data_IF_981700811342
#
_entry.id   IF_981700811342
#
_cell.length_a   1.000
_cell.length_b   1.000
_cell.length_c   1.000
_cell.angle_alpha   90.00
_cell.angle_beta   90.00
_cell.angle_gamma   90.00
#
_symmetry.space_group_name_H-M   'P 1'
#
loop_
_entity.id
_entity.type
_entity.pdbx_description
1 polymer ?
#
# COMPACT_ATOMS: atom_id res chain seq x y z
N UNK A 1 18.28 -5.81 -20.96
CA UNK A 1 18.62 -6.60 -20.09
C UNK A 1 19.99 -5.86 -19.23
N UNK A 2 19.59 -6.10 -17.28
CA UNK A 2 20.63 -6.22 -16.63
C UNK A 2 21.58 -7.28 -16.35
N UNK A 3 22.85 -7.20 -17.08
CA UNK A 3 24.25 -8.17 -17.03
C UNK A 3 24.04 -8.84 -16.05
N UNK A 4 24.49 -10.15 -15.79
CA UNK A 4 24.68 -11.22 -14.54
C UNK A 4 25.57 -10.58 -13.88
N UNK A 5 26.76 -9.79 -14.61
CA UNK A 5 27.95 -9.50 -13.45
C UNK A 5 26.95 -8.49 -12.83
N UNK A 6 26.33 -7.34 -13.33
CA UNK A 6 25.91 -6.36 -12.42
C UNK A 6 25.12 -7.22 -11.22
N UNK A 7 24.22 -7.94 -11.48
CA UNK A 7 23.13 -8.74 -10.27
C UNK A 7 24.13 -9.00 -9.42
N UNK A 8 25.50 -10.11 -10.05
CA UNK A 8 26.09 -10.49 -8.79
C UNK A 8 26.43 -9.41 -7.82
N UNK A 9 26.97 -7.96 -8.68
CA UNK A 9 27.82 -7.04 -7.97
C UNK A 9 26.62 -6.69 -6.90
N UNK A 10 25.34 -5.75 -7.47
CA UNK A 10 24.50 -6.41 -6.37
C UNK A 10 24.18 -6.49 -5.40
N UNK A 11 23.72 -8.01 -5.57
CA UNK A 11 23.73 -8.73 -4.35
C UNK A 11 25.08 -8.82 -3.26
N UNK A 12 26.80 -9.12 -3.44
CA UNK A 12 27.97 -8.71 -3.01
C UNK A 12 27.52 -7.16 -2.18
N UNK A 13 27.01 -6.07 -2.71
CA UNK A 13 26.78 -5.17 -2.05
C UNK A 13 25.84 -5.02 -1.21
N UNK A 14 24.85 -5.79 -1.08
CA UNK A 14 23.50 -5.97 -0.27
C UNK A 14 22.46 -5.10 -0.48
N UNK A 15 22.77 -4.74 -2.03
CA UNK A 15 22.00 -3.77 -2.61
C UNK A 15 20.68 -4.79 -3.33
N UNK A 16 21.07 -5.54 -3.61
CA UNK A 16 20.03 -7.20 -3.52
C UNK A 16 20.20 -7.74 -3.11
N UNK A 17 18.90 -9.00 -3.06
CA UNK A 17 18.61 -10.34 -2.39
C UNK A 17 18.27 -11.40 -3.05
N UNK A 18 18.82 -12.67 -3.30
CA UNK A 18 18.45 -13.76 -3.78
C UNK A 18 16.87 -14.16 -2.97
N UNK A 19 15.90 -14.78 -3.75
CA UNK A 19 14.68 -15.26 -2.65
C UNK A 19 14.07 -16.27 -3.81
N UNK A 20 13.40 -17.11 -2.97
CA UNK A 20 12.37 -17.89 -3.75
C UNK A 20 10.90 -18.21 -3.25
N UNK A 21 10.22 -18.63 -4.12
CA UNK A 21 8.77 -18.81 -3.61
C UNK A 21 8.52 -19.84 -4.83
N UNK A 22 8.01 -20.97 -3.56
CA UNK A 22 8.30 -22.54 -4.91
C UNK A 22 9.55 -22.63 -5.58
N UNK A 23 9.23 -23.11 -6.46
CA UNK A 23 10.47 -23.60 -7.22
C UNK A 23 11.26 -22.28 -8.34
N UNK A 24 10.60 -21.07 -8.18
CA UNK A 24 10.84 -19.74 -9.36
C UNK A 24 11.99 -19.28 -8.07
N UNK A 25 13.01 -19.02 -8.35
CA UNK A 25 14.57 -18.19 -7.96
C UNK A 25 14.35 -17.03 -8.40
N UNK A 26 14.44 -15.42 -7.89
CA UNK A 26 14.63 -14.62 -8.39
C UNK A 26 15.41 -14.12 -7.29
N UNK A 27 16.05 -12.91 -8.45
CA UNK A 27 16.49 -11.80 -7.57
C UNK A 27 15.86 -10.70 -7.09
N UNK A 28 15.93 -9.54 -6.29
CA UNK A 28 15.05 -8.64 -5.80
C UNK A 28 16.31 -7.22 -5.43
N UNK A 29 16.30 -6.00 -5.66
CA UNK A 29 16.15 -5.00 -5.34
C UNK A 29 16.34 -4.56 -4.27
N UNK A 30 16.89 -4.40 -2.92
CA UNK A 30 16.96 -3.99 -1.69
C UNK A 30 16.45 -2.26 -1.90
N UNK A 31 17.27 -1.82 -2.81
CA UNK A 31 17.94 -0.49 -3.27
C UNK A 31 17.30 0.04 -4.68
N UNK A 32 17.84 1.22 -5.04
CA UNK A 32 18.17 1.73 -6.14
C UNK A 32 19.14 1.05 -6.80
N UNK A 33 19.33 0.57 -8.20
CA UNK A 33 20.47 -0.05 -8.58
C UNK A 33 20.50 0.42 -10.02
N UNK A 34 21.71 1.17 -10.56
CA UNK A 34 21.82 1.88 -12.00
C UNK A 34 20.37 1.70 -12.93
N UNK A 35 19.59 2.80 -11.89
CA UNK A 35 18.26 3.37 -12.73
C UNK A 35 17.18 2.60 -12.34
N UNK A 36 17.59 1.12 -12.06
CA UNK A 36 16.31 -0.15 -11.37
C UNK A 36 15.50 0.55 -10.36
N UNK A 37 14.78 1.40 -9.82
CA UNK A 37 14.08 1.33 -8.76
C UNK A 37 13.98 -0.05 -7.70
N UNK A 38 14.17 0.16 -6.30
CA UNK A 38 14.17 -0.61 -5.55
C UNK A 38 12.84 -1.39 -5.30
N UNK A 39 12.60 -2.77 -5.17
CA UNK A 39 11.89 -3.53 -5.50
C UNK A 39 12.04 -4.50 -7.27
N UNK A 40 12.30 -4.14 -8.09
CA UNK A 40 12.57 -4.73 -9.41
C UNK A 40 12.60 -6.01 -8.76
N UNK A 41 11.92 -7.09 -10.03
CA UNK A 41 12.54 -8.64 -9.86
C UNK A 41 13.15 -8.67 -11.36
N UNK A 42 14.29 -9.67 -11.12
CA UNK A 42 15.09 -10.23 -12.14
C UNK A 42 15.14 -11.56 -11.93
N UNK A 43 15.00 -12.40 -12.73
CA UNK A 43 14.60 -13.50 -13.01
C UNK A 43 15.04 -14.31 -14.51
N UNK A 44 15.87 -14.98 -14.71
CA UNK A 44 15.94 -15.37 -16.17
C UNK A 44 14.54 -15.12 -17.15
N UNK A 45 14.91 -14.38 -18.37
CA UNK A 45 14.33 -13.49 -19.16
C UNK A 45 13.28 -12.85 -18.84
N UNK A 46 13.13 -12.64 -17.32
CA UNK A 46 11.82 -11.83 -16.71
C UNK A 46 12.66 -10.67 -15.81
N UNK A 47 12.32 -9.42 -15.86
CA UNK A 47 12.19 -8.12 -15.28
C UNK A 47 10.84 -7.27 -15.10
N UNK A 48 10.71 -7.36 -13.89
CA UNK A 48 9.64 -6.36 -13.56
C UNK A 48 9.96 -5.65 -12.52
N UNK A 49 10.00 -4.35 -13.52
CA UNK A 49 10.89 -2.71 -12.92
C UNK A 49 9.92 -2.86 -11.37
N UNK A 50 10.74 -2.05 -10.25
CA UNK A 50 10.05 -1.56 -9.13
C UNK A 50 8.90 -0.81 -9.23
N UNK A 51 7.86 -0.37 -8.79
CA UNK A 51 6.65 0.82 -9.09
C UNK A 51 8.18 2.11 -8.56
N UNK A 52 7.71 2.90 -8.91
CA UNK A 52 8.52 4.19 -8.44
C UNK A 52 7.66 5.19 -7.42
N UNK A 53 8.42 5.90 -6.78
CA UNK A 53 8.03 6.94 -5.83
C UNK A 53 7.18 7.72 -6.14
N UNK A 54 6.12 7.94 -5.42
CA UNK A 54 4.90 9.11 -5.77
C UNK A 54 5.31 9.98 -5.26
N UNK A 55 6.01 11.29 -5.57
CA UNK A 55 5.56 12.62 -4.59
C UNK A 55 4.71 12.88 -4.17
N UNK A 56 4.60 13.39 -2.69
CA UNK A 56 3.25 14.27 -2.46
C UNK A 56 3.14 15.47 -2.47
N UNK A 57 2.70 16.40 -3.22
CA UNK A 57 2.38 17.82 -2.81
C UNK A 57 1.49 18.13 -1.73
N UNK A 58 2.43 19.14 -1.17
CA UNK A 58 1.69 19.43 0.31
C UNK A 58 0.56 20.56 0.31
N UNK A 59 0.73 20.98 -0.96
CA UNK A 59 -0.41 22.29 -0.92
C UNK A 59 -1.16 21.93 -2.40
N UNK A 60 -2.53 22.65 -2.33
CA UNK A 60 -3.40 22.76 -3.89
C UNK A 60 -2.12 23.71 -4.67
N UNK A 61 -1.96 24.73 -4.22
CA UNK A 61 -1.18 25.93 -4.45
C UNK A 61 -0.21 25.43 -5.47
N UNK A 62 0.86 24.02 -4.61
CA UNK A 62 2.31 23.82 -5.62
C UNK A 62 1.73 22.85 -6.88
N UNK A 63 0.12 22.44 -7.02
CA UNK A 63 0.22 21.42 -8.36
C UNK A 63 0.24 22.72 -9.61
N UNK A 64 0.02 24.01 -9.46
CA UNK A 64 0.57 25.04 -10.53
C UNK A 64 2.30 24.94 -10.78
N UNK A 65 2.91 25.14 -9.42
CA UNK A 65 3.95 25.08 -9.99
C UNK A 65 4.74 23.44 -10.65
N UNK A 66 4.00 22.38 -10.34
CA UNK A 66 4.57 21.13 -10.80
C UNK A 66 3.75 20.75 -11.71
N UNK A 67 2.98 20.95 -12.13
CA UNK A 67 2.38 20.09 -13.45
C UNK A 67 2.26 21.40 -14.99
N UNK A 68 3.16 20.76 -15.70
CA UNK A 68 3.44 21.96 -16.95
C UNK A 68 2.23 21.90 -17.92
N UNK A 69 1.09 20.28 -17.46
CA UNK A 69 0.38 20.26 -18.70
C UNK A 69 -1.00 19.85 -18.17
N UNK A 70 -2.09 19.37 -18.61
CA UNK A 70 -3.06 18.80 -18.21
C UNK A 70 -2.99 17.47 -17.15
N UNK A 71 -3.72 17.04 -16.31
CA UNK A 71 -3.67 15.61 -15.61
C UNK A 71 -4.74 14.83 -15.59
N UNK A 72 -4.91 13.86 -15.44
CA UNK A 72 -5.61 12.97 -15.08
C UNK A 72 -6.01 12.92 -13.62
N UNK A 73 -6.91 12.72 -13.10
CA UNK A 73 -6.96 12.52 -11.29
C UNK A 73 -7.70 11.76 -11.22
N UNK A 74 -6.83 10.55 -11.06
CA UNK A 74 -6.99 9.29 -10.51
C UNK A 74 -7.40 9.31 -8.64
N UNK A 75 -8.90 8.19 -8.20
CA UNK A 75 -8.52 8.08 -6.68
C UNK A 75 -7.23 7.13 -5.91
N UNK A 76 -6.76 7.42 -5.12
CA UNK A 76 -5.71 6.98 -3.87
C UNK A 76 -6.73 6.02 -3.40
N UNK A 77 -6.77 4.84 -4.07
CA UNK A 77 -7.14 3.84 -3.04
C UNK A 77 -6.38 3.42 -2.04
N UNK A 78 -6.40 3.20 -0.44
CA UNK A 78 -5.88 2.86 0.67
C UNK A 78 -5.72 1.04 0.81
N UNK A 79 -4.76 0.61 0.72
CA UNK A 79 -4.58 -0.55 0.42
C UNK A 79 -2.66 -1.07 0.59
N UNK A 80 -2.39 -1.56 0.04
CA UNK A 80 -0.79 -2.18 -0.67
C UNK A 80 -0.85 -2.10 -1.92
N UNK A 81 0.37 -1.89 -2.24
CA UNK A 81 0.64 -1.82 -4.06
C UNK A 81 1.01 -2.87 -3.97
N UNK A 82 0.63 -3.94 -5.75
CA UNK A 82 0.84 -5.01 -6.03
C UNK A 82 1.11 -4.84 -7.51
N UNK A 83 2.25 -5.84 -8.23
CA UNK A 83 2.78 -5.68 -9.40
C UNK A 83 2.21 -7.04 -9.87
N UNK A 84 1.10 -7.62 -10.61
CA UNK A 84 0.88 -9.17 -11.31
C UNK A 84 1.46 -9.34 -13.19
N UNK A 85 2.10 -10.17 -12.96
CA UNK A 85 2.71 -10.27 -14.04
C UNK A 85 2.41 -12.01 -14.11
N UNK A 86 3.07 -12.28 -15.13
CA UNK A 86 3.67 -13.93 -15.59
C UNK A 86 4.95 -13.89 -15.87
N UNK A 87 5.46 -14.93 -15.46
CA UNK A 87 6.43 -15.71 -15.49
C UNK A 87 6.63 -17.30 -15.74
N UNK A 88 6.70 -17.91 -17.07
CA UNK A 88 6.78 -18.73 -17.36
C UNK A 88 5.60 -19.27 -17.63
N UNK A 89 4.94 -20.14 -17.13
CA UNK A 89 3.61 -20.55 -17.15
C UNK A 89 2.60 -20.22 -15.64
N UNK A 90 3.02 -19.05 -14.93
CA UNK A 90 2.37 -19.23 -13.53
C UNK A 90 2.27 -17.36 -13.72
N UNK A 91 1.17 -17.30 -12.87
CA UNK A 91 1.07 -15.66 -12.08
C UNK A 91 1.50 -15.60 -11.10
N UNK A 92 2.43 -14.21 -11.15
CA UNK A 92 2.89 -13.92 -9.58
C UNK A 92 2.11 -12.35 -9.36
N UNK A 93 2.34 -12.03 -7.73
CA UNK A 93 1.84 -10.44 -8.06
C UNK A 93 2.79 -10.79 -6.42
N UNK A 94 4.01 -9.99 -7.20
CA UNK A 94 4.79 -8.90 -5.95
C UNK A 94 4.40 -8.14 -5.28
N UNK A 95 4.84 -7.61 -3.95
CA UNK A 95 4.65 -6.32 -3.50
C UNK A 95 5.54 -4.87 -3.79
N UNK A 96 5.24 -4.03 -3.04
CA UNK A 96 5.91 -2.87 -3.34
C UNK A 96 7.22 -3.15 -3.58
N UNK A 97 8.08 -3.92 -1.75
CA UNK A 97 9.61 -4.29 -2.18
C UNK A 97 9.83 -5.40 -2.91
N UNK A 98 9.10 -5.89 -3.70
CA UNK A 98 9.24 -6.97 -4.86
C UNK A 98 9.67 -8.45 -4.11
N UNK A 99 8.81 -8.65 -2.79
CA UNK A 99 8.34 -9.94 -2.76
C UNK A 99 7.30 -10.41 -2.94
N UNK A 100 7.22 -11.78 -3.44
CA UNK A 100 6.17 -12.56 -3.83
C UNK A 100 5.39 -13.02 -3.05
N UNK A 101 4.21 -11.94 -3.36
CA UNK A 101 3.09 -12.18 -2.14
C UNK A 101 2.40 -13.39 -2.13
N UNK A 102 2.64 -14.17 -1.12
CA UNK A 102 1.31 -15.48 -1.33
C UNK A 102 -0.14 -15.77 -1.08
N UNK A 103 -0.59 -15.01 -0.51
CA UNK A 103 -1.63 -14.39 -0.28
C UNK A 103 -2.05 -13.73 -1.61
N UNK A 104 -1.59 -12.96 -2.36
CA UNK A 104 -2.37 -11.74 -3.35
C UNK A 104 -1.83 -12.95 -4.73
N UNK A 105 -0.82 -14.08 -4.63
CA UNK A 105 -0.73 -14.66 -5.88
C UNK A 105 -1.72 -15.96 -5.89
N UNK A 106 -2.14 -16.44 -4.78
CA UNK A 106 -3.12 -17.46 -4.63
C UNK A 106 -4.61 -17.04 -4.62
N UNK A 107 -4.70 -15.75 -4.39
CA UNK A 107 -6.38 -14.58 -5.23
C UNK A 107 -5.94 -14.22 -6.61
N UNK A 108 -4.72 -14.49 -6.83
CA UNK A 108 -5.10 -13.37 -8.48
C UNK A 108 -6.73 -13.79 -9.51
N UNK A 109 -7.13 -15.10 -9.40
CA UNK A 109 -7.91 -15.73 -9.89
C UNK A 109 -9.32 -14.98 -9.43
N UNK A 110 -9.34 -14.58 -8.13
CA UNK A 110 -10.24 -14.18 -7.63
C UNK A 110 -10.36 -12.58 -7.84
N UNK A 111 -9.39 -11.83 -8.43
CA UNK A 111 -9.18 -10.42 -8.14
C UNK A 111 -9.02 -9.84 -9.61
N UNK A 112 -8.60 -11.05 -10.59
CA UNK A 112 -8.59 -10.53 -12.11
C UNK A 112 -9.03 -11.01 -13.21
N UNK A 113 -9.49 -11.25 -14.42
CA UNK A 113 -9.29 -12.40 -15.10
C UNK A 113 -8.08 -12.77 -15.67
N UNK A 114 -7.31 -14.01 -15.55
CA UNK A 114 -5.81 -14.45 -15.92
C UNK A 114 -5.84 -14.10 -17.58
N UNK A 115 -6.72 -14.46 -18.36
CA UNK A 115 -6.74 -14.25 -19.51
C UNK A 115 -5.92 -12.98 -19.91
N UNK A 116 -5.90 -12.01 -19.52
CA UNK A 116 -5.27 -10.29 -20.13
C UNK A 116 -3.91 -10.96 -19.90
N UNK A 117 -3.15 -12.47 -19.36
CA UNK A 117 -1.78 -12.37 -19.63
C UNK A 117 -1.75 -13.64 -20.79
N UNK A 118 -3.14 -14.32 -20.94
CA UNK A 118 -2.52 -15.28 -22.53
C UNK A 118 -2.52 -14.21 -23.56
N UNK A 119 -3.03 -13.02 -23.87
CA UNK A 119 -3.22 -11.87 -24.58
C UNK A 119 -2.23 -11.20 -24.27
N UNK A 120 -1.47 -10.81 -23.46
CA UNK A 120 -0.72 -9.87 -23.28
C UNK A 120 0.36 -10.68 -22.49
N UNK A 121 1.46 -11.55 -22.62
CA UNK A 121 1.97 -12.01 -21.30
C UNK A 121 3.49 -11.28 -20.71
N UNK A 122 3.50 -10.32 -21.55
CA UNK A 122 4.32 -9.10 -21.05
C UNK A 122 4.45 -7.93 -20.10
N UNK A 123 2.55 -8.06 -20.04
CA UNK A 123 2.44 -6.76 -19.30
C UNK A 123 2.77 -6.95 -17.67
N UNK A 124 2.36 -5.95 -17.01
CA UNK A 124 2.18 -6.26 -15.75
C UNK A 124 1.09 -5.01 -15.10
N UNK A 125 0.46 -5.77 -14.27
CA UNK A 125 -0.95 -4.87 -14.60
C UNK A 125 -0.39 -4.49 -12.66
N UNK A 126 -0.27 -3.00 -12.36
CA UNK A 126 -0.29 -2.21 -11.06
C UNK A 126 -1.49 -2.09 -10.65
N UNK A 127 -1.47 -2.47 -9.08
CA UNK A 127 -3.04 -2.02 -8.78
C UNK A 127 -2.92 -2.13 -7.63
N UNK A 128 -3.57 -1.83 -6.66
CA UNK A 128 -4.40 -1.76 -5.07
C UNK A 128 -4.77 -3.11 -4.73
N UNK A 129 -4.22 -3.71 -3.72
CA UNK A 129 -5.10 -4.49 -3.09
C UNK A 129 -5.46 -4.01 -1.78
N UNK A 130 -6.68 -4.39 -1.66
CA UNK A 130 -8.00 -3.39 0.25
C UNK A 130 -8.79 -4.26 0.18
N UNK A 131 -9.11 -4.01 1.98
CA UNK A 131 -10.21 -5.05 1.76
C UNK A 131 -10.10 -5.25 3.61
N UNK A 132 -11.05 -5.56 4.22
CA UNK A 132 -11.24 -6.08 5.79
C UNK A 132 -10.12 -7.40 5.74
N UNK A 133 -10.07 -7.96 4.73
CA UNK A 133 -8.85 -9.31 5.15
C UNK A 133 -7.56 -9.12 4.38
N UNK A 134 -7.18 -8.32 4.05
CA UNK A 134 -5.87 -8.24 3.69
C UNK A 134 -4.80 -8.70 4.77
N UNK A 135 -3.90 -9.04 4.59
CA UNK A 135 -2.34 -9.36 5.51
C UNK A 135 -2.03 -7.99 6.20
N UNK A 136 -1.84 -6.99 5.74
CA UNK A 136 -0.73 -6.03 5.45
C UNK A 136 -1.70 -4.95 6.60
N UNK A 137 -2.61 -4.37 6.22
CA UNK A 137 -3.32 -2.81 6.65
C UNK A 137 -4.41 -3.67 7.55
N UNK A 138 -4.54 -3.19 8.31
CA UNK A 138 -5.69 -3.49 10.14
C UNK A 138 -6.69 -2.24 9.18
N UNK A 139 -8.48 -2.86 9.15
CA UNK A 139 -9.41 -1.81 9.14
C UNK A 139 -10.49 -2.71 8.03
N UNK A 140 -11.25 -1.52 7.46
CA UNK A 140 -12.11 -1.91 6.37
C UNK A 140 -11.88 -1.00 5.43
N UNK A 141 -12.25 -1.33 4.01
CA UNK A 141 -12.38 -0.59 3.26
C UNK A 141 -13.32 -0.06 2.46
N UNK A 142 -13.56 1.17 2.35
CA UNK A 142 -14.82 1.98 1.87
C UNK A 142 -15.05 1.84 0.09
N UNK A 143 -14.13 0.72 -0.01
CA UNK A 143 -14.05 0.41 -1.83
C UNK A 143 -14.78 -1.33 -1.52
N UNK A 144 -14.37 -1.77 -0.31
CA UNK A 144 -14.63 -3.47 -0.53
C UNK A 144 -14.95 -3.70 1.01
N UNK A 145 -16.31 -3.21 1.42
CA UNK A 145 -17.15 -4.27 2.99
C UNK A 145 -16.79 -5.27 3.02
N UNK A 146 -16.33 -6.41 2.22
CA UNK A 146 -15.88 -7.37 2.71
C UNK A 146 -15.24 -8.16 1.63
N UNK A 147 -14.32 -9.51 1.92
CA UNK A 147 -13.07 -9.81 1.53
C UNK A 147 -11.96 -8.96 0.90
N UNK A 148 -11.52 -8.95 -0.18
CA UNK A 148 -10.48 -8.29 -0.67
C UNK A 148 -10.91 -7.91 -2.29
N UNK A 149 -10.65 -6.98 -2.74
CA UNK A 149 -10.57 -6.47 -3.81
C UNK A 149 -9.37 -5.61 -4.77
N UNK A 150 -9.24 -6.07 -6.31
CA UNK A 150 -8.09 -5.08 -6.56
C UNK A 150 -8.64 -4.32 -7.65
N UNK A 151 -7.43 -3.20 -7.68
CA UNK A 151 -7.87 -1.60 -8.45
C UNK A 151 -6.72 -1.45 -9.25
N UNK A 152 -6.61 -1.42 -11.10
CA UNK A 152 -5.56 -1.23 -11.49
C UNK A 152 -5.67 0.38 -11.82
N UNK A 153 -4.26 0.91 -11.14
CA UNK A 153 -3.88 1.93 -11.62
C UNK A 153 -2.90 2.19 -12.64
N UNK A 154 -2.39 1.50 -13.01
CA UNK A 154 -1.37 1.39 -14.01
C UNK A 154 -0.88 -0.05 -14.20
N UNK A 155 -0.03 -0.08 -15.76
CA UNK A 155 0.41 -0.59 -16.66
C UNK A 155 1.83 -0.46 -16.56
N UNK A 156 2.38 -1.63 -16.63
CA UNK A 156 3.77 -1.39 -16.99
C UNK A 156 4.23 -2.49 -17.86
N UNK A 157 5.57 -2.30 -18.74
CA UNK A 157 6.03 -3.37 -19.24
C UNK A 157 7.17 -4.41 -18.57
N UNK A 158 7.20 -5.57 -18.91
CA UNK A 158 8.33 -6.36 -18.96
C UNK A 158 9.58 -5.88 -19.14
N UNK A 159 10.64 -5.68 -18.73
CA UNK A 159 12.21 -5.12 -19.29
C UNK A 159 11.84 -3.53 -19.91
N UNK A 160 10.93 -3.02 -19.74
CA UNK A 160 10.96 -1.07 -20.06
C UNK A 160 10.51 -0.67 -19.04
N UNK A 161 11.25 0.43 -18.77
CA UNK A 161 11.10 1.69 -17.91
C UNK A 161 9.65 2.52 -18.55
N UNK A 162 8.77 2.95 -17.14
CA UNK A 162 7.77 3.85 -17.32
C UNK A 162 6.65 3.30 -17.13
N UNK A 163 5.52 3.97 -17.85
CA UNK A 163 3.87 3.31 -17.99
C UNK A 163 3.36 3.55 -19.12
N UNK A 164 2.43 2.76 -19.46
CA UNK A 164 1.29 3.07 -20.56
C UNK A 164 0.43 4.45 -20.23
N UNK A 165 0.36 5.23 -21.11
CA UNK A 165 -0.46 6.51 -20.94
C UNK A 165 -1.48 6.26 -20.45
N UNK A 166 -2.21 7.09 -19.64
CA UNK A 166 -3.15 6.78 -18.69
C UNK A 166 -4.34 6.74 -20.06
N UNK A 167 -4.68 6.85 -21.29
CA UNK A 167 -6.02 6.58 -21.77
C UNK A 167 -5.80 5.04 -22.76
N UNK A 168 -4.60 4.68 -22.49
CA UNK A 168 -4.39 3.72 -23.69
C UNK A 168 -4.60 2.46 -22.48
N UNK A 169 -4.50 2.39 -20.89
CA UNK A 169 -4.26 1.75 -19.91
C UNK A 169 -5.85 1.84 -19.66
N UNK A 170 -6.58 3.08 -19.49
CA UNK A 170 -8.35 3.16 -19.67
C UNK A 170 -8.56 2.03 -20.66
N UNK A 171 -8.29 2.23 -21.80
CA UNK A 171 -8.85 1.67 -22.93
C UNK A 171 -8.56 -0.16 -22.89
N UNK A 172 -7.38 -0.31 -22.25
CA UNK A 172 -7.20 -1.76 -22.10
C UNK A 172 -8.01 -2.60 -20.77
N UNK A 173 -8.16 -1.84 -19.59
CA UNK A 173 -8.63 -2.12 -18.63
C UNK A 173 -10.48 -2.32 -18.97
N UNK A 174 -10.55 -1.92 -19.78
CA UNK A 174 -12.16 -1.68 -20.26
C UNK A 174 -12.22 -2.97 -20.96
N UNK A 175 -11.72 -3.55 -21.92
CA UNK A 175 -11.87 -4.45 -22.88
C UNK A 175 -11.12 -5.76 -22.07
N UNK A 176 -10.40 -5.77 -20.93
CA UNK A 176 -10.61 -6.61 -20.56
C UNK A 176 -11.34 -7.10 -18.94
N UNK A 177 -11.92 -5.88 -18.91
CA UNK A 177 -13.14 -5.42 -17.94
C UNK A 177 -12.10 -5.91 -15.82
N UNK A 178 -11.16 -5.58 -16.21
CA UNK A 178 -10.32 -4.62 -15.63
C UNK A 178 -10.17 -3.80 -14.30
N UNK A 179 -11.12 -4.09 -12.51
CA UNK A 179 -11.17 -3.08 -11.90
C UNK A 179 -10.48 -1.80 -11.76
N UNK A 180 -10.92 -0.96 -12.49
CA UNK A 180 -9.93 0.23 -12.24
C UNK A 180 -10.13 1.12 -10.87
N UNK A 181 -9.12 1.73 -10.54
CA UNK A 181 -9.21 2.69 -9.65
C UNK A 181 -10.18 4.05 -9.95
N UNK A 182 -11.16 4.47 -9.23
CA UNK A 182 -12.12 5.17 -9.86
C UNK A 182 -11.76 6.54 -10.53
N UNK A 183 -11.68 7.08 -11.73
CA UNK A 183 -11.41 7.95 -12.28
C UNK A 183 -12.71 9.68 -12.05
N UNK A 184 -11.77 10.59 -11.68
CA UNK A 184 -12.94 12.28 -11.79
C UNK A 184 -11.98 12.96 -12.83
N UNK A 185 -11.99 12.24 -14.11
CA UNK A 185 -11.53 12.90 -15.03
C UNK A 185 -9.95 13.80 -15.11
N UNK A 186 -9.80 14.35 -15.95
CA UNK A 186 -9.25 15.36 -16.80
C UNK A 186 -9.37 16.72 -16.54
N UNK A 187 -7.93 17.09 -15.97
CA UNK A 187 -7.92 19.03 -15.22
C UNK A 187 -6.65 19.08 -15.84
N UNK A 188 -7.02 20.49 -16.33
CA UNK A 188 -5.52 21.76 -16.31
C UNK A 188 -5.43 22.41 -15.44
N UNK A 189 -3.80 22.63 -14.99
CA UNK A 189 -3.21 22.47 -14.15
C UNK A 189 -3.69 24.48 -13.06
N UNK A 190 -4.59 24.94 -13.86
CA UNK A 190 -4.89 26.18 -13.26
C UNK A 190 -6.20 25.88 -12.53
N UNK A 191 -6.89 24.79 -12.85
CA UNK A 191 -8.49 24.49 -12.30
C UNK A 191 -8.57 24.06 -10.69
N UNK A 192 -7.52 24.68 -10.05
CA UNK A 192 -7.68 24.11 -8.73
C UNK A 192 -8.79 23.78 -8.15
N UNK A 193 -10.26 24.75 -8.61
CA UNK A 193 -11.53 24.37 -7.71
C UNK A 193 -11.94 23.40 -7.73
N UNK A 194 -12.34 22.99 -8.82
CA UNK A 194 -12.76 21.54 -9.71
C UNK A 194 -11.73 20.00 -8.69
N UNK A 195 -10.54 20.62 -8.59
CA UNK A 195 -9.46 19.71 -8.01
C UNK A 195 -9.88 19.61 -6.03
N UNK A 196 -10.13 21.30 -5.47
CA UNK A 196 -10.95 21.11 -4.41
C UNK A 196 -11.95 20.17 -3.65
N UNK A 197 -12.84 20.70 -4.89
CA UNK A 197 -14.44 20.07 -5.23
C UNK A 197 -14.35 18.23 -4.88
N UNK A 198 -13.45 17.82 -5.81
CA UNK A 198 -13.22 16.48 -5.75
C UNK A 198 -12.56 15.96 -4.77
N UNK A 199 -11.83 16.43 -3.96
CA UNK A 199 -10.92 16.54 -2.54
C UNK A 199 -11.89 16.58 -1.26
N UNK A 200 -13.12 17.50 -1.39
CA UNK A 200 -13.72 17.38 -0.36
C UNK A 200 -14.97 16.47 -0.40
N UNK A 201 -15.30 16.04 -1.64
CA UNK A 201 -16.26 15.31 -1.79
C UNK A 201 -15.69 13.89 -0.94
N UNK A 202 -14.43 13.59 -1.64
CA UNK A 202 -13.45 12.70 -1.06
C UNK A 202 -13.21 12.56 0.39
N UNK A 203 -12.86 13.38 1.01
CA UNK A 203 -13.07 13.72 2.51
C UNK A 203 -14.13 12.97 3.32
N UNK A 204 -15.08 13.67 2.67
CA UNK A 204 -16.45 13.30 2.94
C UNK A 204 -17.37 12.00 3.26
N UNK A 205 -16.73 11.43 1.71
CA UNK A 205 -16.64 9.72 1.51
C UNK A 205 -15.47 9.16 3.07
N UNK A 206 -14.50 9.57 3.40
CA UNK A 206 -13.56 8.68 4.12
C UNK A 206 -12.70 8.08 3.01
N UNK A 207 -12.32 8.71 2.19
CA UNK A 207 -11.20 8.25 1.22
C UNK A 207 -10.16 8.73 1.04
N UNK A 208 -9.06 7.75 0.72
CA UNK A 208 -7.55 8.40 0.97
C UNK A 208 -7.63 9.43 -0.04
N UNK A 209 -7.66 9.88 -1.08
CA UNK A 209 -7.54 10.96 -1.79
C UNK A 209 -7.11 10.89 -3.14
N UNK A 210 -6.78 11.32 -3.93
CA UNK A 210 -6.03 11.45 -5.25
C UNK A 210 -4.64 10.91 -5.69
N UNK A 211 -4.39 10.38 -6.61
CA UNK A 211 -3.19 10.74 -7.26
C UNK A 211 -2.89 11.02 -8.45
N UNK A 212 -2.36 12.41 -8.82
CA UNK A 212 -2.52 13.59 -10.29
C UNK A 212 -1.38 12.70 -11.26
N UNK A 213 -2.04 12.42 -12.33
CA UNK A 213 -1.26 11.65 -13.40
C UNK A 213 -0.74 13.19 -14.73
N UNK A 214 0.45 13.31 -14.93
CA UNK A 214 0.42 14.10 -16.32
C UNK A 214 0.18 13.86 -17.38
N UNK A 215 -0.46 14.51 -18.43
CA UNK A 215 -1.11 13.64 -19.91
C UNK A 215 0.38 14.52 -20.84
N UNK A 216 1.21 14.40 -20.09
CA UNK A 216 2.36 14.67 -21.12
C UNK A 216 3.52 13.33 -21.18
N UNK A 217 4.30 13.61 -22.03
CA UNK A 217 5.67 12.69 -22.11
C UNK A 217 6.51 12.65 -20.98
N UNK A 218 6.51 13.34 -20.23
CA UNK A 218 7.19 13.87 -18.70
C UNK A 218 6.53 12.82 -18.02
N UNK A 219 5.25 12.70 -18.07
CA UNK A 219 4.32 11.26 -17.06
C UNK A 219 4.64 11.85 -16.08
N UNK A 220 4.67 12.97 -15.38
CA UNK A 220 4.61 13.58 -13.71
C UNK A 220 3.81 13.22 -12.97
N UNK A 221 3.72 12.64 -11.33
CA UNK A 221 2.89 12.19 -11.05
C UNK A 221 3.27 13.11 -9.45
N UNK A 222 2.02 13.14 -9.24
CA UNK A 222 2.44 13.38 -7.62
C UNK A 222 0.37 13.12 -6.58
N UNK A 223 1.01 12.77 -5.67
CA UNK A 223 -0.38 12.40 -4.64
C UNK A 223 -0.69 13.45 -3.66
N UNK A 224 -2.07 14.09 -3.65
CA UNK A 224 -2.55 14.44 -2.61
C UNK A 224 -3.99 13.69 -1.50
N UNK A 225 -3.51 14.18 -0.41
CA UNK A 225 -4.76 13.35 0.67
C UNK A 225 -5.31 14.23 1.47
N UNK A 226 -6.35 13.61 2.27
CA UNK A 226 -7.61 13.91 2.28
C UNK A 226 -7.41 14.51 4.02
N UNK A 227 -8.31 15.24 4.38
CA UNK A 227 -7.79 15.22 6.17
C UNK A 227 -8.56 14.58 6.80
N UNK A 228 -9.56 13.74 6.59
CA UNK A 228 -10.62 12.39 6.98
C UNK A 228 -8.81 11.22 6.81
N UNK A 229 -8.86 10.70 6.13
CA UNK A 229 -7.37 9.91 5.86
C UNK A 229 -6.10 10.19 6.12
N UNK A 230 -5.67 11.34 6.69
CA UNK A 230 -4.50 11.86 7.47
C UNK A 230 -4.94 11.89 9.02
N UNK A 231 -6.19 11.80 9.11
CA UNK A 231 -6.96 11.18 10.93
C UNK A 231 -7.29 9.54 10.94
N UNK A 232 -7.58 9.05 9.88
CA UNK A 232 -7.87 7.50 9.97
C UNK A 232 -6.56 6.76 10.25
N UNK A 233 -5.62 7.50 9.58
CA UNK A 233 -4.13 7.10 10.11
C UNK A 233 -3.31 7.04 11.30
N UNK A 234 -3.37 8.64 11.58
CA UNK A 234 -3.30 8.75 12.99
C UNK A 234 -3.65 7.89 13.85
N UNK A 235 -5.20 7.37 13.74
CA UNK A 235 -5.95 6.67 14.47
C UNK A 235 -5.62 5.00 14.50
N UNK A 236 -5.11 4.76 13.44
CA UNK A 236 -4.46 3.20 13.15
C UNK A 236 -3.13 2.99 13.47
N UNK A 237 -2.39 4.19 13.42
CA UNK A 237 -1.21 3.79 14.25
C UNK A 237 -0.94 4.38 15.35
N UNK A 238 -1.97 5.19 16.04
CA UNK A 238 -1.54 4.91 17.18
C UNK A 238 -2.10 3.64 18.36
N UNK A 239 -3.01 2.96 17.60
CA UNK A 239 -2.73 1.57 18.24
C UNK A 239 -1.21 0.51 18.40
N UNK A 240 -0.23 0.81 17.66
CA UNK A 240 1.15 0.49 18.28
C UNK A 240 1.97 2.04 17.85
N UNK A 241 1.39 2.85 18.93
CA UNK A 241 2.00 4.36 18.76
C UNK A 241 3.45 4.03 19.28
N UNK A 242 4.43 3.55 19.92
CA UNK A 242 5.15 3.57 20.27
C UNK A 242 6.11 2.79 19.12
N UNK A 243 5.64 1.79 18.40
CA UNK A 243 6.28 0.83 17.30
C UNK A 243 6.59 1.86 16.44
N UNK A 244 5.88 3.16 16.27
CA UNK A 244 5.82 4.04 15.37
C UNK A 244 6.91 5.24 15.73
N UNK A 245 7.84 5.83 14.20
CA UNK A 245 8.30 6.66 14.63
C UNK A 245 7.74 7.95 15.08
N UNK A 246 8.01 8.93 15.87
CA UNK A 246 7.03 9.89 16.02
C UNK A 246 7.21 11.11 15.16
N UNK A 247 7.75 11.09 14.05
CA UNK A 247 8.11 11.67 12.65
C UNK A 247 6.35 11.27 11.88
N UNK A 248 5.98 10.41 12.43
CA UNK A 248 5.16 9.66 11.56
C UNK A 248 4.01 10.53 12.24
N UNK A 249 4.13 10.74 12.66
CA UNK A 249 2.90 11.79 13.84
C UNK A 249 2.49 13.19 13.29
N UNK A 250 4.31 13.68 13.85
CA UNK A 250 4.24 14.97 13.17
C UNK A 250 3.80 15.72 12.18
N UNK A 251 4.26 15.07 11.03
CA UNK A 251 4.43 14.72 9.92
C UNK A 251 3.02 14.67 9.45
N UNK A 252 1.88 14.29 9.70
CA UNK A 252 0.37 13.95 9.38
C UNK A 252 -0.57 15.14 10.23
N UNK A 253 0.26 15.65 11.48
CA UNK A 253 -0.79 16.87 12.15
C UNK A 253 0.24 17.77 10.77
N UNK A 254 1.12 18.04 10.52
CA UNK A 254 1.15 18.91 9.55
C UNK A 254 0.72 18.92 8.18
N UNK A 255 -0.07 17.59 7.81
CA UNK A 255 -0.46 17.86 6.61
C UNK A 255 -2.21 18.00 6.41
N UNK A 256 -2.46 17.54 7.96
CA UNK A 256 -3.77 17.68 8.25
C UNK A 256 -4.10 19.47 8.35
N UNK A 257 -3.15 20.11 8.79
CA UNK A 257 -3.09 21.83 9.26
C UNK A 257 -3.31 22.19 7.47
N UNK A 258 -2.08 21.96 6.87
CA UNK A 258 -2.42 22.10 5.23
C UNK A 258 -3.24 22.18 4.25
N UNK A 259 -4.14 20.67 4.79
CA UNK A 259 -5.68 20.52 3.87
C UNK A 259 -6.44 21.14 4.49
N UNK A 260 -6.20 21.78 5.70
CA UNK A 260 -7.58 22.34 6.33
C UNK A 260 -7.09 24.34 5.63
N UNK A 261 -5.58 24.29 5.63
CA UNK A 261 -6.09 25.68 5.20
C UNK A 261 -6.37 25.40 3.30
N UNK A 262 -5.93 24.87 2.80
CA UNK A 262 -6.49 24.75 0.85
C UNK A 262 -7.72 24.56 0.94
N UNK A 263 -8.32 23.83 2.07
CA UNK A 263 -9.80 23.54 1.80
C UNK A 263 -10.72 25.08 2.46
N UNK A 264 -9.90 25.93 2.77
CA UNK A 264 -10.85 27.11 4.23
C UNK A 264 -11.60 26.21 4.79
N UNK A 265 -10.79 25.43 6.07
CA UNK A 265 -12.43 24.42 6.91
C UNK A 265 -12.67 25.67 7.84
N UNK A 266 -14.25 25.52 7.46
CA UNK A 266 -14.55 26.54 8.38
C UNK A 266 -14.87 26.24 9.55
N UNK A 267 -14.84 25.02 10.14
CA UNK A 267 -15.18 24.48 11.66
C UNK A 267 -13.69 23.92 11.91
N UNK A 268 -13.05 24.64 12.58
CA UNK A 268 -11.26 24.23 13.25
C UNK A 268 -11.83 23.38 14.11
N UNK A 269 -12.69 23.81 15.00
CA UNK A 269 -13.02 23.34 16.66
C UNK A 269 -13.08 21.59 16.39
N UNK A 270 -14.30 21.83 15.24
CA UNK A 270 -14.70 20.37 15.03
C UNK A 270 -13.54 19.74 14.41
N UNK A 271 -12.55 20.01 13.82
CA UNK A 271 -11.00 18.98 13.45
C UNK A 271 -9.56 18.82 14.28
N UNK A 272 -9.87 20.34 15.52
CA UNK A 272 -9.03 19.85 16.50
C UNK A 272 -9.52 18.77 17.65
N UNK A 273 -10.89 18.51 17.81
CA UNK A 273 -11.93 17.51 18.26
C UNK A 273 -11.33 16.10 17.84
N UNK A 274 -11.37 16.31 16.50
CA UNK A 274 -11.03 14.88 15.52
C UNK A 274 -10.02 14.42 15.83
N UNK A 275 -8.99 15.41 15.82
CA UNK A 275 -7.47 15.07 15.85
C UNK A 275 -7.10 14.16 17.31
N UNK A 276 -7.88 15.10 18.19
CA UNK A 276 -7.60 14.59 19.69
C UNK A 276 -8.55 13.16 19.67
N UNK A 277 -9.58 13.03 19.04
CA UNK A 277 -10.15 11.33 19.52
C UNK A 277 -9.32 10.73 18.69
N UNK A 278 -8.92 10.65 17.29
CA UNK A 278 -8.08 9.71 16.77
C UNK A 278 -6.69 9.50 17.39
N UNK A 279 -6.23 10.40 18.62
CA UNK A 279 -4.87 9.84 19.10
C UNK A 279 -5.42 9.37 20.37
N UNK A 280 -6.52 9.56 21.19
CA UNK A 280 -7.30 9.54 22.76
C UNK A 280 -7.74 8.10 22.61
N UNK A 281 -8.92 7.78 21.69
CA UNK A 281 -9.73 6.66 21.55
C UNK A 281 -8.96 5.79 21.38
N UNK A 282 -8.17 5.84 19.97
CA UNK A 282 -6.96 4.39 20.11
C UNK A 282 -6.02 3.92 21.27
N UNK A 283 -5.72 4.99 21.96
CA UNK A 283 -4.95 4.67 23.31
C UNK A 283 -5.51 4.37 24.09
N UNK A 284 -6.76 4.69 24.36
CA UNK A 284 -7.78 4.14 25.89
C UNK A 284 -7.99 2.88 25.44
N UNK A 285 -7.71 2.47 24.07
CA UNK A 285 -8.63 0.76 23.99
C UNK A 285 -7.42 -0.15 23.81
N UNK A 286 -6.27 0.88 23.56
CA UNK A 286 -4.62 0.10 23.61
C UNK A 286 -4.63 -0.42 24.88
N UNK A 287 -4.71 0.59 26.16
CA UNK A 287 -4.56 0.84 27.40
C UNK A 287 -4.84 -0.17 28.13
N UNK A 288 -6.48 -0.47 27.52
CA UNK A 288 -7.18 -1.21 27.93
C UNK A 288 -7.10 -2.88 27.66
N UNK A 289 -6.67 -2.78 26.32
CA UNK A 289 -5.60 -4.56 26.25
C UNK A 289 -4.36 -4.64 26.70
N UNK A 290 -3.61 -3.37 27.14
CA UNK A 290 -2.38 -3.74 27.68
C UNK A 290 -2.70 -4.18 29.45
N UNK A 291 -3.99 -3.57 29.77
CA UNK A 291 -4.55 -4.27 31.11
C UNK A 291 -5.06 -5.79 31.25
N UNK A 292 -5.15 -6.33 30.11
CA UNK A 292 -5.42 -7.88 29.46
C UNK A 292 -4.01 -8.71 29.31
N UNK A 293 -3.05 -8.14 29.58
CA UNK A 293 -2.06 -8.73 28.94
C UNK A 293 -0.96 -7.98 27.72
N UNK A 294 -1.35 -8.05 26.78
CA UNK A 294 -0.89 -7.79 25.27
C UNK A 294 -1.16 -6.81 24.45
N UNK A 295 -0.96 -6.23 23.65
CA UNK A 295 -1.21 -5.13 22.64
C UNK A 295 -1.21 -6.36 21.32
N UNK A 296 -2.24 -6.31 20.48
CA UNK A 296 -2.31 -6.88 19.49
C UNK A 296 -3.04 -6.10 18.21
N UNK A 297 -2.83 -6.47 16.83
CA UNK A 297 -3.54 -6.00 15.95
C UNK A 297 -3.80 -7.74 15.50
N UNK A 298 -5.44 -8.07 14.65
CA UNK A 298 -5.92 -9.22 14.33
C UNK A 298 -6.02 -9.45 12.98
N UNK A 299 -5.66 -10.45 12.16
CA UNK A 299 -5.80 -10.70 10.61
C UNK A 299 -6.46 -11.51 10.00
N UNK A 300 -7.20 -11.49 9.78
CA UNK A 300 -8.07 -12.66 9.00
C UNK A 300 -7.74 -12.36 7.27
N UNK A 301 -7.26 -13.98 6.74
CA UNK A 301 -7.08 -13.97 5.63
C UNK A 301 -7.64 -15.26 5.09
N UNK A 302 -8.70 -15.47 3.77
CA UNK A 302 -8.51 -16.35 2.91
C UNK A 302 -7.72 -17.00 1.85
N UNK A 303 -7.71 -18.15 1.78
CA UNK A 303 -6.48 -18.91 0.91
C UNK A 303 -7.11 -20.00 0.48
N UNK A 304 -6.70 -20.10 -1.17
CA UNK A 304 -6.96 -21.56 -1.66
C UNK A 304 -6.48 -22.63 -1.42
N UNK A 305 -4.95 -22.35 -1.48
CA UNK A 305 -3.93 -23.31 -1.02
C UNK A 305 -3.37 -22.73 0.44
N UNK A 306 -3.51 -24.19 1.04
CA UNK A 306 -3.36 -23.95 2.81
C UNK A 306 -1.59 -23.29 2.78
N UNK A 307 -0.42 -24.13 1.75
CA UNK A 307 0.21 -23.91 1.67
C UNK A 307 1.26 -22.44 1.28
N UNK A 308 0.65 -21.68 0.99
CA UNK A 308 0.31 -20.10 0.43
C UNK A 308 0.27 -19.30 1.84
N UNK A 309 -0.99 -20.23 2.91
CA UNK A 309 -1.06 -19.36 4.06
C UNK A 309 0.10 -19.48 4.82
N UNK A 310 0.50 -20.74 5.14
CA UNK A 310 1.79 -20.92 5.57
C UNK A 310 2.94 -19.60 5.25
N UNK A 311 3.45 -20.24 4.34
CA UNK A 311 4.42 -19.59 3.41
C UNK A 311 3.81 -17.45 3.61
N UNK A 312 2.57 -17.52 3.82
CA UNK A 312 2.61 -15.69 4.51
C UNK A 312 3.06 -15.44 5.54
N UNK A 313 2.87 -16.52 6.51
CA UNK A 313 3.17 -16.32 8.18
C UNK A 313 5.15 -16.06 7.79
N UNK A 314 5.63 -17.05 7.42
CA UNK A 314 6.74 -17.18 7.26
C UNK A 314 7.53 -16.20 7.12
N UNK A 315 7.26 -15.75 5.79
CA UNK A 315 7.52 -14.11 4.83
C UNK A 315 6.94 -13.03 5.94
N UNK A 316 6.22 -12.93 6.99
CA UNK A 316 6.59 -11.83 8.10
C UNK A 316 6.92 -11.98 8.90
N UNK A 317 7.69 -12.63 9.61
CA UNK A 317 8.52 -13.24 10.16
C UNK A 317 9.83 -12.94 9.99
N UNK A 318 10.36 -13.06 8.27
CA UNK A 318 11.43 -12.29 7.84
C UNK A 318 11.67 -10.84 7.78
N UNK A 319 10.45 -9.94 7.42
CA UNK A 319 10.65 -8.65 7.40
C UNK A 319 11.03 -8.07 8.58
N UNK A 320 11.80 -6.93 8.45
CA UNK A 320 13.04 -6.73 9.84
C UNK A 320 11.81 -5.68 10.20
N UNK A 321 11.70 -5.52 11.56
CA UNK A 321 10.98 -5.05 12.33
C UNK A 321 9.57 -5.53 12.49
N UNK A 322 9.48 -6.49 12.01
CA UNK A 322 8.07 -7.48 12.20
C UNK A 322 8.46 -9.30 13.11
N UNK A 323 9.68 -9.12 13.13
CA UNK A 323 10.40 -10.46 13.76
C UNK A 323 10.35 -10.92 14.73
N UNK A 324 9.23 -12.15 15.22
CA UNK A 324 8.39 -12.51 16.00
C UNK A 324 7.61 -11.92 16.17
N UNK A 325 6.91 -11.06 15.64
CA UNK A 325 5.79 -10.79 16.19
C UNK A 325 4.23 -11.34 15.99
N UNK A 326 4.96 -12.18 14.76
CA UNK A 326 3.63 -12.65 14.18
C UNK A 326 3.10 -14.02 14.73
N UNK A 327 1.95 -14.03 15.30
CA UNK A 327 1.43 -15.36 15.77
C UNK A 327 0.08 -15.98 14.96
N UNK A 328 0.55 -17.00 14.67
CA UNK A 328 -1.01 -18.26 14.32
C UNK A 328 -1.62 -18.37 15.39
N UNK A 329 -3.12 -18.12 14.80
CA UNK A 329 -4.67 -18.32 16.14
C UNK A 329 -4.71 -19.64 14.96
N UNK A 330 -5.48 -19.45 14.49
CA UNK A 330 -5.85 -20.72 13.46
C UNK A 330 -5.45 -21.27 11.96
N UNK A 331 -5.68 -21.69 11.76
CA UNK A 331 -6.27 -22.14 10.20
C UNK A 331 -7.08 -23.89 9.86
N UNK A 332 -7.96 -23.03 9.00
CA UNK A 332 -8.93 -23.77 9.00
C UNK A 332 -9.77 -24.04 7.95
N UNK A 333 -10.28 -24.87 7.19
CA UNK A 333 -11.39 -24.76 6.10
C UNK A 333 -13.08 -24.37 6.35
N UNK A 334 -12.90 -23.40 5.63
CA UNK A 334 -14.05 -23.01 6.03
C UNK A 334 -14.84 -22.55 4.78
N UNK A 335 -16.05 -22.75 4.08
CA UNK A 335 -16.48 -22.08 2.79
C UNK A 335 -15.31 -22.90 1.39
N UNK A 336 -15.37 -23.36 1.50
CA UNK A 336 -14.11 -23.65 0.22
C UNK A 336 -12.72 -23.23 0.73
N UNK A 337 -12.71 -22.34 1.33
CA UNK A 337 -10.90 -21.69 1.41
C UNK A 337 -10.54 -22.18 3.07
N UNK A 338 -9.23 -21.77 3.00
CA UNK A 338 -8.02 -21.84 4.28
C UNK A 338 -8.09 -20.66 4.58
N UNK A 339 -8.86 -20.37 5.98
CA UNK A 339 -8.83 -19.24 7.01
C UNK A 339 -7.74 -19.25 7.72
N UNK A 340 -6.68 -18.06 7.77
CA UNK A 340 -5.99 -18.12 8.37
C UNK A 340 -6.22 -16.82 9.08
N UNK A 341 -5.89 -17.21 10.73
CA UNK A 341 -6.18 -16.37 11.50
C UNK A 341 -5.14 -16.15 12.30
N UNK A 342 -4.17 -14.52 12.39
CA UNK A 342 -2.87 -14.63 12.95
C UNK A 342 -3.07 -12.93 13.97
N UNK A 343 -2.24 -13.12 14.42
CA UNK A 343 -2.13 -12.00 15.42
C UNK A 343 -0.74 -11.02 14.88
N UNK A 344 -0.60 -9.55 15.10
CA UNK A 344 0.66 -9.06 15.45
C UNK A 344 0.84 -8.32 17.03
N UNK A 345 2.05 -8.13 17.24
CA UNK A 345 2.39 -8.22 18.96
C UNK A 345 3.12 -6.57 18.12
N UNK A 346 2.02 -5.48 19.24
CA UNK A 346 3.08 -4.11 19.29
C UNK A 346 3.82 -4.79 20.36
N UNK A 347 5.33 -4.79 20.13
CA UNK A 347 6.25 -4.80 21.56
C UNK A 347 6.46 -3.44 22.22
N UNK A 348 6.97 -3.16 21.52
CA UNK A 348 7.39 -1.45 22.55
C UNK A 348 5.95 -0.90 22.76
N UNK A 349 4.78 -0.44 22.28
CA UNK A 349 3.75 -0.16 22.83
C UNK A 349 2.95 -0.82 24.41
N UNK A 350 3.04 -2.27 24.14
CA UNK A 350 3.11 -3.56 24.97
C UNK A 350 4.23 -3.25 26.47
N UNK A 351 5.03 -3.42 25.99
CA UNK A 351 5.96 -3.26 27.04
C UNK A 351 5.80 -2.36 28.22
N UNK A 352 5.98 -1.14 27.20
CA UNK A 352 5.93 -0.04 27.91
C UNK A 352 3.91 0.69 28.50
N UNK A 353 3.28 0.23 27.89
CA UNK A 353 2.05 0.51 28.84
C UNK A 353 2.37 -0.49 29.85
N UNK A 354 2.21 -1.48 30.05
CA UNK A 354 2.99 -2.66 31.32
C UNK A 354 3.37 -2.25 32.12
N UNK A 355 4.74 -1.46 32.16
CA UNK A 355 5.26 -1.06 32.77
C UNK A 355 4.73 0.30 33.87
N UNK A 356 4.16 1.49 32.55
CA UNK A 356 3.62 2.77 33.11
C UNK A 356 2.18 2.53 34.22
N UNK A 357 1.53 1.10 33.24
CA UNK A 357 0.37 0.76 34.26
C UNK A 357 0.60 -0.14 35.53
N UNK A 358 1.83 -0.45 35.57
CA UNK A 358 2.73 -1.37 36.97
C UNK A 358 3.06 -0.06 37.98
N UNK A 359 3.59 1.15 37.43
CA UNK A 359 3.67 2.42 38.36
C UNK A 359 4.90 2.90 38.92
N UNK A 360 5.93 1.80 37.31
CA UNK A 360 7.62 2.06 36.82
C UNK A 360 7.67 3.76 36.86
N UNK A 361 8.77 3.99 37.33
CA UNK A 361 9.44 5.54 37.26
C UNK A 361 9.95 5.70 35.51
N UNK A 362 9.79 6.53 35.01
CA UNK A 362 10.42 6.95 33.70
C UNK A 362 11.25 8.57 33.87
N UNK A 363 12.27 8.61 33.16
CA UNK A 363 13.64 9.52 33.12
C UNK A 363 13.43 10.11 31.58
N UNK A 364 13.01 11.16 31.26
CA UNK A 364 12.90 11.95 30.39
C UNK A 364 14.51 12.31 29.84
#
# INVERSE_FOLDING_TARGET
MIPESEIHAAVAEKKAKRESFGDWTYTRLLHDWHGWPRGTLLADGVVVPGYPKIGRVQTLAGIRSLFHGPFWVEEKVDGYNVRIFRAGDALYAATRGGLICPFTTDRIADLIDPAVFSAHPEWILCGEVTGPETPYVEGSSPLVPEGVGFFLFDLMQQGTEGFFPVREKQAIARSFRLPEVPGHGRLEAGELGSLRDILLRLDAEGREGVVLKEDSLRGFRAKYVTGSAELADISSMSRRYLDVPPEYFTERVLRLALFLEDIEAPDREEWNRRLGEAFLSALHERIGSARRGRCVGSFVCRFHDRENALRLLENMARIPGHEGDTRMVSLEKEAGFWVLRFEKLYRSTTGFLHNALGGSLRFD
#
